data_IF_931144411030
#
_entry.id   IF_931144411030
#
_cell.length_a   1.000
_cell.length_b   1.000
_cell.length_c   1.000
_cell.angle_alpha   90.00
_cell.angle_beta   90.00
_cell.angle_gamma   90.00
#
_symmetry.space_group_name_H-M   'P 1'
#
loop_
_entity.id
_entity.type
_entity.pdbx_description
1 polymer ?
#
# COMPACT_ATOMS: atom_id res chain seq x y z
N UNK A 1 -4.92 -29.85 15.99
CA UNK A 1 -6.35 -29.23 15.07
C UNK A 1 -5.59 -28.09 14.30
N UNK A 2 -6.04 -28.37 12.84
CA UNK A 2 -5.76 -27.22 12.15
C UNK A 2 -6.78 -25.99 12.37
N UNK A 3 -6.18 -24.64 12.67
CA UNK A 3 -7.28 -23.82 12.49
C UNK A 3 -7.94 -23.81 11.23
N UNK A 4 -9.45 -23.29 11.05
CA UNK A 4 -9.98 -23.53 9.77
C UNK A 4 -9.48 -21.93 8.97
N UNK A 5 -9.68 -22.51 7.61
CA UNK A 5 -9.01 -21.31 6.79
C UNK A 5 -10.14 -20.26 7.13
N UNK A 6 -9.46 -19.03 7.42
CA UNK A 6 -9.65 -18.04 7.43
C UNK A 6 -9.94 -16.40 6.52
N UNK A 7 -10.84 -16.08 5.59
CA UNK A 7 -10.66 -15.16 4.62
C UNK A 7 -9.75 -14.31 5.20
N UNK A 8 -9.26 -13.28 4.36
CA UNK A 8 -7.95 -12.54 4.64
C UNK A 8 -8.70 -11.23 5.22
N UNK A 9 -9.80 -10.95 5.40
CA UNK A 9 -10.48 -9.93 5.67
C UNK A 9 -11.15 -10.42 7.18
N UNK A 10 -10.90 -11.13 7.32
CA UNK A 10 -11.77 -11.90 8.80
C UNK A 10 -10.34 -11.69 9.71
N UNK A 11 -9.51 -12.15 8.62
CA UNK A 11 -8.21 -11.91 10.28
C UNK A 11 -7.57 -10.41 10.75
N UNK A 12 -8.26 -9.28 9.47
CA UNK A 12 -8.11 -8.08 9.94
C UNK A 12 -9.20 -7.39 11.43
N UNK A 13 -9.68 -8.46 11.05
CA UNK A 13 -11.48 -8.18 12.31
C UNK A 13 -10.75 -9.03 13.65
N UNK A 14 -9.79 -9.70 13.75
CA UNK A 14 -9.53 -10.36 14.78
C UNK A 14 -8.74 -9.78 15.90
N UNK A 15 -7.99 -8.85 15.38
CA UNK A 15 -7.76 -7.76 16.88
C UNK A 15 -8.73 -7.29 17.12
N UNK A 16 -8.16 -7.73 18.97
CA UNK A 16 -9.62 -6.90 20.00
C UNK A 16 -10.05 -6.30 19.74
N UNK A 17 -11.66 -6.12 19.03
CA UNK A 17 -12.56 -5.15 19.35
C UNK A 17 -12.94 -4.21 20.94
N UNK A 18 -11.83 -3.88 21.27
CA UNK A 18 -12.58 -3.08 22.96
C UNK A 18 -13.56 -1.70 22.59
N UNK A 19 -12.90 -1.22 21.65
CA UNK A 19 -13.56 0.45 21.50
C UNK A 19 -14.12 0.82 19.88
N UNK A 20 -15.21 1.08 19.94
CA UNK A 20 -15.96 2.08 19.11
C UNK A 20 -14.70 3.41 18.81
N UNK A 21 -13.82 3.41 19.21
CA UNK A 21 -12.80 4.11 19.07
C UNK A 21 -11.70 3.44 17.64
N UNK A 22 -11.88 2.14 17.54
CA UNK A 22 -10.83 1.89 16.37
C UNK A 22 -11.58 1.13 15.37
N UNK A 23 -12.76 0.97 15.36
CA UNK A 23 -14.04 1.60 14.01
C UNK A 23 -13.60 3.02 13.15
N UNK A 24 -13.72 3.85 14.01
CA UNK A 24 -13.44 5.73 13.56
C UNK A 24 -12.05 5.37 13.28
N UNK A 25 -11.09 4.95 14.27
CA UNK A 25 -9.44 5.17 13.77
C UNK A 25 -9.59 4.47 12.26
N UNK A 26 -10.38 3.52 11.98
CA UNK A 26 -9.72 2.74 10.56
C UNK A 26 -10.48 3.52 9.64
N UNK A 27 -12.19 4.22 9.86
CA UNK A 27 -12.28 4.81 8.41
C UNK A 27 -11.59 6.39 8.33
N UNK A 28 -11.03 6.78 9.55
CA UNK A 28 -10.44 7.95 9.56
C UNK A 28 -8.97 7.87 8.51
N UNK A 29 -8.32 6.56 8.73
CA UNK A 29 -7.28 6.43 8.36
C UNK A 29 -7.14 5.92 6.70
N UNK A 30 -8.29 5.55 6.59
CA UNK A 30 -8.71 5.11 4.95
C UNK A 30 -8.83 6.93 4.76
N UNK A 31 -10.13 7.62 4.69
CA UNK A 31 -9.89 8.69 4.69
C UNK A 31 -8.46 9.76 4.41
N UNK A 32 -8.27 9.68 5.37
CA UNK A 32 -6.44 10.04 5.06
C UNK A 32 -5.92 9.53 4.07
N UNK A 33 -5.78 8.13 3.87
CA UNK A 33 -5.06 7.89 2.95
C UNK A 33 -5.52 8.02 1.36
N UNK A 34 -7.09 8.33 0.99
CA UNK A 34 -7.82 8.60 0.14
C UNK A 34 -7.07 10.28 -0.90
N UNK A 35 -6.95 11.39 0.91
CA UNK A 35 -6.40 12.56 0.44
C UNK A 35 -5.62 12.81 0.25
N UNK A 36 -4.19 12.20 0.84
CA UNK A 36 -2.87 11.90 0.63
C UNK A 36 -2.54 11.64 -0.37
N UNK A 37 -3.29 10.42 -1.04
CA UNK A 37 -3.20 10.14 -2.65
C UNK A 37 -3.89 11.22 -3.50
N UNK A 38 -4.37 11.82 -3.58
CA UNK A 38 -4.99 12.61 -4.56
C UNK A 38 -4.48 14.00 -4.33
N UNK A 39 -3.62 14.45 -3.20
CA UNK A 39 -2.51 15.62 -2.84
C UNK A 39 -1.07 15.27 -3.32
N UNK A 40 -0.70 13.84 -3.60
CA UNK A 40 0.28 13.36 -4.01
C UNK A 40 0.42 12.98 -5.74
N UNK A 41 -1.13 13.18 -6.06
CA UNK A 41 -0.99 13.29 -8.01
C UNK A 41 -0.90 14.33 -8.07
N UNK A 42 -1.93 15.21 -7.28
CA UNK A 42 -1.65 16.83 -7.46
C UNK A 42 -0.22 17.43 -7.55
N UNK A 43 0.86 17.08 -6.74
CA UNK A 43 1.96 17.47 -6.21
C UNK A 43 2.98 16.23 -7.31
N UNK A 44 2.69 15.77 -8.57
CA UNK A 44 2.88 14.95 -9.36
C UNK A 44 4.08 13.92 -8.46
N UNK A 45 4.03 13.48 -7.20
CA UNK A 45 4.95 12.66 -6.92
C UNK A 45 4.80 11.66 -7.60
N UNK A 46 3.87 11.25 -8.27
CA UNK A 46 3.82 9.64 -9.15
C UNK A 46 4.47 10.22 -10.45
N UNK A 47 5.22 11.03 -11.35
CA UNK A 47 5.78 11.26 -12.40
C UNK A 47 6.93 10.36 -13.26
N UNK A 48 7.86 10.09 -11.75
CA UNK A 48 9.06 9.58 -12.20
C UNK A 48 8.98 8.31 -11.91
N UNK A 49 7.23 7.85 -11.54
CA UNK A 49 7.47 6.03 -11.32
C UNK A 49 6.53 5.74 -11.96
N UNK A 50 5.44 6.25 -12.50
CA UNK A 50 4.20 5.49 -13.49
C UNK A 50 4.93 5.77 -14.76
N UNK A 51 4.45 4.51 -15.55
CA UNK A 51 4.94 4.13 -16.51
C UNK A 51 3.69 4.16 -17.49
N UNK A 52 3.55 5.42 -18.86
CA UNK A 52 2.10 4.97 -19.62
C UNK A 52 1.78 3.44 -20.45
N UNK A 53 0.73 2.97 -19.94
CA UNK A 53 0.23 1.91 -20.56
C UNK A 53 -0.97 2.22 -21.69
N UNK A 54 -0.55 1.93 -23.14
CA UNK A 54 -1.69 1.26 -24.27
C UNK A 54 -2.29 -0.06 -23.79
N UNK A 55 -3.83 0.61 -23.47
CA UNK A 55 -4.92 -0.67 -23.54
C UNK A 55 -5.57 -0.61 -24.67
N UNK A 56 -5.36 -1.63 -25.63
CA UNK A 56 -6.17 -2.58 -26.70
C UNK A 56 -7.47 -3.17 -26.39
N UNK A 57 -8.26 -2.51 -26.34
CA UNK A 57 -9.81 -3.46 -26.18
C UNK A 57 -10.32 -4.09 -27.44
N UNK A 58 -10.05 -5.11 -27.79
CA UNK A 58 -10.11 -5.40 -29.18
C UNK A 58 -11.47 -5.66 -29.20
N UNK A 59 -12.29 -6.13 -28.38
CA UNK A 59 -14.03 -6.44 -28.21
C UNK A 59 -14.23 -5.05 -28.74
N UNK A 60 -14.15 -4.08 -28.20
CA UNK A 60 -14.68 -2.58 -28.56
C UNK A 60 -13.91 -1.86 -29.14
N UNK A 61 -13.24 -2.36 -30.58
CA UNK A 61 -12.02 -1.06 -31.16
C UNK A 61 -11.72 -0.07 -30.73
N UNK A 62 -11.39 -0.33 -29.01
CA UNK A 62 -10.81 1.13 -28.44
C UNK A 62 -9.54 0.83 -27.89
N UNK A 63 -8.65 2.18 -28.49
CA UNK A 63 -7.51 2.05 -27.59
C UNK A 63 -7.82 3.31 -26.20
N UNK A 64 -7.00 2.35 -25.07
CA UNK A 64 -6.99 3.52 -24.16
C UNK A 64 -6.10 3.83 -23.33
N UNK A 65 -5.47 5.00 -23.01
CA UNK A 65 -4.16 5.15 -22.83
C UNK A 65 -4.12 5.59 -20.89
N UNK A 66 -3.28 4.40 -20.56
CA UNK A 66 -3.36 4.47 -18.73
C UNK A 66 -2.29 5.21 -18.57
N UNK A 67 -2.50 6.16 -17.87
CA UNK A 67 -1.30 6.98 -17.29
C UNK A 67 -1.54 7.78 -15.69
N UNK A 68 -2.46 7.23 -15.35
CA UNK A 68 -3.06 7.97 -13.77
C UNK A 68 -3.52 6.54 -12.75
N UNK A 69 -3.77 6.25 -11.70
CA UNK A 69 -4.43 5.39 -10.60
C UNK A 69 -5.98 5.70 -10.91
N UNK A 70 -6.64 4.77 -10.73
CA UNK A 70 -8.46 4.87 -11.33
C UNK A 70 -8.91 5.13 -9.51
N UNK A 71 -8.19 4.67 -8.57
CA UNK A 71 -8.88 4.36 -7.13
C UNK A 71 -9.27 5.69 -6.29
N UNK A 72 -7.92 6.60 -6.37
CA UNK A 72 -8.01 7.51 -5.18
C UNK A 72 -8.89 8.45 -5.46
N UNK A 73 -9.58 9.02 -6.61
CA UNK A 73 -10.50 9.77 -7.33
C UNK A 73 -12.04 9.28 -6.95
N UNK A 74 -12.16 8.02 -6.56
CA UNK A 74 -13.64 6.91 -6.85
C UNK A 74 -14.27 7.31 -5.13
N UNK A 75 -13.94 7.49 -3.97
CA UNK A 75 -14.19 7.73 -2.78
C UNK A 75 -15.66 8.54 -2.67
N UNK A 76 -16.46 8.21 -2.09
CA UNK A 76 -17.52 9.44 -1.36
C UNK A 76 -17.33 9.00 -0.30
N UNK A 77 -16.43 10.39 0.39
CA UNK A 77 -16.77 10.79 1.63
C UNK A 77 -17.79 11.05 2.43
N UNK A 78 -18.55 11.58 2.48
CA UNK A 78 -19.72 11.27 3.03
C UNK A 78 -20.42 9.94 2.79
N UNK A 79 -20.30 8.98 2.43
CA UNK A 79 -21.21 7.19 2.86
C UNK A 79 -19.82 6.63 3.30
N UNK A 80 -18.56 7.21 3.61
CA UNK A 80 -17.72 6.12 4.02
C UNK A 80 -18.30 6.17 6.23
N UNK A 81 -18.90 6.83 6.57
CA UNK A 81 -19.15 6.44 7.93
C UNK A 81 -20.45 5.81 7.87
N UNK A 82 -21.05 5.78 6.88
CA UNK A 82 -22.08 4.57 6.79
C UNK A 82 -22.35 3.51 6.04
N UNK A 83 -21.31 3.31 6.45
CA UNK A 83 -20.85 2.03 5.19
C UNK A 83 -21.37 0.79 6.84
N UNK A 84 -21.70 0.16 6.52
CA UNK A 84 -21.74 -1.30 7.47
C UNK A 84 -20.78 -2.46 7.32
N UNK A 85 -19.95 -2.78 8.82
CA UNK A 85 -19.00 -3.74 8.58
C UNK A 85 -19.32 -5.29 7.26
N UNK A 86 -18.28 -5.58 6.87
CA UNK A 86 -18.95 -6.69 5.62
C UNK A 86 -18.72 -7.72 6.12
N UNK A 87 -17.69 -7.85 7.30
CA UNK A 87 -17.10 -9.09 8.47
C UNK A 87 -18.09 -8.87 9.40
N UNK A 88 -18.21 -9.96 10.11
CA UNK A 88 -18.74 -10.04 11.52
C UNK A 88 -19.20 -9.05 12.37
N UNK A 89 -20.51 -8.98 11.55
CA UNK A 89 -21.70 -8.04 11.52
C UNK A 89 -21.76 -6.49 12.42
N UNK A 90 -21.75 -7.33 14.39
CA UNK A 90 -22.07 -6.61 14.90
C UNK A 90 -21.04 -6.04 15.62
N UNK A 91 -19.42 -6.88 15.14
CA UNK A 91 -18.02 -6.45 16.11
C UNK A 91 -17.12 -5.60 15.09
N UNK A 92 -17.45 -5.95 13.88
CA UNK A 92 -16.58 -5.71 12.45
C UNK A 92 -16.01 -4.20 12.57
N UNK A 93 -14.83 -4.23 12.09
CA UNK A 93 -14.32 -2.65 11.95
C UNK A 93 -13.99 -2.61 10.56
N UNK A 94 -14.21 -3.61 9.21
CA UNK A 94 -13.95 -3.81 8.06
C UNK A 94 -14.72 -3.61 6.95
N UNK A 95 -15.26 -2.27 6.12
CA UNK A 95 -16.16 -2.03 5.56
C UNK A 95 -15.41 -1.92 4.23
N UNK A 96 -16.70 -1.71 2.68
CA UNK A 96 -15.78 -1.39 1.40
C UNK A 96 -14.52 0.05 1.96
N UNK A 97 -15.01 0.76 2.37
CA UNK A 97 -14.62 1.85 2.21
C UNK A 97 -13.11 1.99 2.46
N UNK A 98 -12.72 1.02 3.60
CA UNK A 98 -11.82 0.76 4.43
C UNK A 98 -10.64 -0.02 3.87
N UNK A 99 -11.34 -1.25 3.35
CA UNK A 99 -10.76 -2.03 2.33
C UNK A 99 -9.95 -2.03 1.02
N UNK A 100 -9.20 -2.65 0.51
CA UNK A 100 -8.47 -2.15 -0.68
C UNK A 100 -9.58 -2.92 -1.56
N UNK A 101 -9.31 -1.90 -2.89
CA UNK A 101 -9.88 -2.52 -4.33
C UNK A 101 -9.40 -3.29 -4.86
N UNK A 102 -10.02 -4.44 -5.56
CA UNK A 102 -9.52 -5.36 -6.32
C UNK A 102 -8.42 -4.57 -7.82
N UNK A 103 -7.49 -4.63 -7.80
CA UNK A 103 -6.67 -3.89 -8.89
C UNK A 103 -5.99 -4.83 -9.83
N UNK A 104 -6.05 -4.49 -11.09
CA UNK A 104 -4.60 -4.61 -11.95
C UNK A 104 -3.80 -3.27 -11.73
N UNK A 105 -2.22 -4.15 -11.96
CA UNK A 105 -0.91 -3.43 -12.55
C UNK A 105 0.06 -4.06 -12.40
N UNK A 106 1.26 -3.73 -12.87
CA UNK A 106 2.29 -4.42 -13.37
C UNK A 106 3.42 -3.50 -12.15
N UNK A 107 4.44 -3.72 -11.95
CA UNK A 107 5.68 -2.65 -11.30
C UNK A 107 7.12 -3.96 -11.60
N UNK A 108 8.22 -3.45 -11.49
CA UNK A 108 9.25 -3.57 -12.17
C UNK A 108 10.53 -2.88 -11.09
N UNK A 109 11.50 -3.57 -10.47
CA UNK A 109 12.98 -3.34 -9.87
C UNK A 109 13.94 -3.70 -10.62
N UNK A 110 14.90 -3.59 -10.41
CA UNK A 110 16.09 -4.05 -11.53
C UNK A 110 17.31 -3.67 -10.36
N UNK A 111 17.35 -5.06 -10.25
CA UNK A 111 18.70 -5.30 -9.06
C UNK A 111 19.92 -5.32 -9.56
N UNK A 112 21.00 -5.28 -8.96
CA UNK A 112 22.38 -5.33 -9.27
C UNK A 112 23.56 -5.03 -8.73
N UNK A 113 24.75 -6.30 -8.12
CA UNK A 113 25.80 -5.44 -7.54
C UNK A 113 26.12 -4.72 -7.58
N UNK A 114 26.90 -4.08 -6.31
CA UNK A 114 27.09 -2.84 -6.06
C UNK A 114 28.54 -2.28 -7.20
N UNK A 115 29.42 -3.64 -7.71
CA UNK A 115 30.35 -3.74 -8.78
C UNK A 115 29.79 -3.73 -9.92
N UNK A 116 29.22 -4.50 -10.41
CA UNK A 116 28.07 -4.47 -11.68
C UNK A 116 27.90 -3.31 -12.20
N UNK A 117 27.26 -2.42 -11.25
CA UNK A 117 26.33 -1.32 -11.59
C UNK A 117 27.76 -0.14 -11.77
N UNK A 118 28.91 -0.66 -11.22
CA UNK A 118 30.04 0.47 -11.38
C UNK A 118 31.01 -0.13 -12.60
N UNK A 119 30.91 -1.39 -12.99
CA UNK A 119 31.57 -1.99 -14.02
C UNK A 119 31.06 -0.77 -15.11
N UNK A 120 29.30 -0.94 -15.29
CA UNK A 120 28.82 -0.41 -16.52
C UNK A 120 28.24 1.00 -16.26
N UNK A 121 28.86 2.03 -15.55
CA UNK A 121 28.51 3.50 -15.42
C UNK A 121 27.29 3.14 -14.90
N UNK A 122 25.90 2.42 -14.14
CA UNK A 122 24.53 2.49 -14.37
C UNK A 122 24.46 3.57 -13.02
N UNK A 123 23.46 4.37 -12.95
CA UNK A 123 23.08 5.23 -11.68
C UNK A 123 22.58 4.20 -10.83
N UNK A 124 22.83 3.97 -9.78
CA UNK A 124 22.11 3.44 -8.51
C UNK A 124 20.84 4.76 -8.11
N UNK A 125 19.60 4.14 -7.71
CA UNK A 125 18.80 4.57 -6.92
C UNK A 125 18.70 4.34 -5.51
N UNK A 126 19.23 3.25 -4.97
CA UNK A 126 19.26 3.24 -4.23
C UNK A 126 19.91 1.75 -3.49
N UNK A 127 20.36 1.63 -2.42
CA UNK A 127 20.63 0.43 -1.72
C UNK A 127 20.24 -0.50 -1.16
N UNK A 128 19.76 -1.71 -0.48
CA UNK A 128 19.03 -2.77 0.02
C UNK A 128 20.06 -2.85 1.49
N UNK A 129 19.76 -2.61 2.59
CA UNK A 129 20.71 -2.73 3.32
C UNK A 129 20.49 -3.96 4.29
N UNK A 130 19.29 -4.16 4.39
CA UNK A 130 18.61 -5.97 5.06
C UNK A 130 17.39 -5.96 4.76
N UNK A 131 17.38 -7.33 3.90
CA UNK A 131 15.99 -8.12 4.55
C UNK A 131 15.82 -8.05 6.20
N UNK A 132 14.73 -7.72 6.19
CA UNK A 132 13.95 -7.63 7.60
C UNK A 132 12.72 -8.20 7.08
N UNK A 133 12.02 -8.76 7.92
CA UNK A 133 10.68 -9.33 8.26
C UNK A 133 9.53 -7.90 8.40
N UNK A 134 8.67 -7.28 7.71
CA UNK A 134 7.64 -6.43 8.16
C UNK A 134 6.69 -5.98 7.44
N UNK A 135 6.02 -5.18 8.02
CA UNK A 135 4.65 -5.23 7.30
C UNK A 135 3.72 -3.93 6.01
N UNK A 136 3.04 -4.07 4.82
CA UNK A 136 2.00 -3.24 4.85
C UNK A 136 0.80 -3.63 4.65
N UNK A 137 0.08 -2.82 4.83
CA UNK A 137 -0.79 -3.31 5.37
C UNK A 137 -2.30 -3.04 4.43
N UNK A 138 -2.89 -4.14 4.34
CA UNK A 138 -4.12 -4.70 3.15
C UNK A 138 -5.29 -3.89 3.74
N UNK A 139 -5.35 -3.49 5.08
CA UNK A 139 -6.35 -2.81 5.68
C UNK A 139 -6.10 -1.89 6.86
N UNK A 140 -6.53 -0.60 7.55
CA UNK A 140 -5.40 -0.14 8.51
C UNK A 140 -5.72 0.01 9.57
N UNK A 141 -6.25 -0.88 9.58
CA UNK A 141 -6.67 -1.76 11.08
C UNK A 141 -5.02 -2.51 11.56
N UNK A 142 -4.74 -3.25 10.59
CA UNK A 142 -2.97 -3.89 10.52
C UNK A 142 -1.91 -2.55 10.53
N UNK A 143 -1.94 -1.60 9.38
CA UNK A 143 -0.96 -0.49 9.81
C UNK A 143 -1.01 0.46 11.24
N UNK A 144 -2.26 0.70 11.52
CA UNK A 144 -2.63 1.10 12.67
C UNK A 144 -1.94 0.05 14.01
N UNK A 145 -2.18 -1.48 13.92
CA UNK A 145 -1.47 -2.03 15.19
C UNK A 145 0.01 -1.92 15.07
N UNK A 146 0.47 -2.39 13.65
CA UNK A 146 1.73 -2.21 13.37
C UNK A 146 2.30 -1.05 14.19
N UNK A 147 1.82 0.07 13.79
CA UNK A 147 2.12 1.84 14.27
C UNK A 147 2.35 1.67 16.09
N UNK A 148 1.06 1.24 16.16
CA UNK A 148 1.13 1.04 17.50
C UNK A 148 1.94 0.35 18.46
N UNK A 149 2.18 -0.71 18.31
CA UNK A 149 3.38 -1.64 18.34
C UNK A 149 4.73 -1.30 18.31
N UNK A 150 4.87 -0.69 17.72
CA UNK A 150 6.37 -0.22 17.28
C UNK A 150 7.27 1.43 17.17
N UNK A 151 5.34 2.11 17.54
CA UNK A 151 5.65 3.37 18.13
C UNK A 151 5.86 4.03 16.96
N UNK A 152 5.81 3.96 16.13
CA UNK A 152 5.70 4.57 14.66
C UNK A 152 4.70 5.69 14.31
N UNK A 153 4.98 6.96 14.01
CA UNK A 153 4.49 8.01 14.00
C UNK A 153 3.48 8.13 13.11
N UNK A 154 2.23 8.57 12.88
CA UNK A 154 1.69 8.52 11.53
C UNK A 154 2.07 9.53 10.18
N UNK A 155 2.77 10.43 10.80
CA UNK A 155 3.72 10.99 9.58
C UNK A 155 4.65 10.46 8.75
N UNK A 156 4.74 9.11 9.23
CA UNK A 156 6.33 8.66 8.55
C UNK A 156 5.77 7.52 7.60
N UNK A 157 4.41 7.01 8.31
CA UNK A 157 3.43 5.48 7.48
C UNK A 157 3.16 6.15 6.34
N UNK A 158 3.29 5.25 5.02
CA UNK A 158 2.24 5.82 3.93
C UNK A 158 2.22 7.34 3.58
N UNK A 159 3.60 8.41 3.25
CA UNK A 159 3.25 9.73 3.19
C UNK A 159 2.71 10.23 1.87
N UNK A 160 2.69 9.45 0.89
CA UNK A 160 1.99 9.53 0.11
C UNK A 160 1.19 8.56 -0.69
N UNK A 161 0.35 8.09 0.78
CA UNK A 161 -0.57 6.95 0.63
C UNK A 161 -0.19 5.48 0.42
N UNK A 162 -1.10 4.54 1.04
CA UNK A 162 -1.22 3.11 0.88
C UNK A 162 -2.39 2.26 0.19
N UNK A 163 -2.24 1.44 0.51
CA UNK A 163 -3.38 0.34 -0.39
C UNK A 163 -4.57 0.78 -0.71
N UNK A 164 -5.25 1.10 0.32
CA UNK A 164 -6.73 1.46 0.38
C UNK A 164 -6.91 2.75 -0.55
N UNK A 165 -5.88 3.33 -0.89
CA UNK A 165 -6.50 4.32 -1.83
C UNK A 165 -5.82 4.03 -3.53
N UNK A 166 -4.35 3.58 -2.80
CA UNK A 166 -3.84 3.40 -4.50
C UNK A 166 -3.98 1.84 -4.98
N UNK A 167 -5.10 1.11 -4.36
CA UNK A 167 -4.79 -0.69 -4.84
C UNK A 167 -3.81 -1.44 -4.32
N UNK A 168 -4.42 -2.41 -4.44
CA UNK A 168 -3.28 -3.42 -4.09
C UNK A 168 -3.59 -4.74 -5.40
N UNK A 169 -3.12 -4.94 -6.43
CA UNK A 169 -2.84 -5.51 -6.88
C UNK A 169 -1.32 -6.82 -6.62
N UNK A 170 -2.22 -7.84 -6.36
CA UNK A 170 -1.29 -9.05 -5.64
C UNK A 170 -0.21 -9.11 -6.65
N UNK A 171 0.66 -9.53 -6.06
CA UNK A 171 2.36 -9.54 -6.73
C UNK A 171 3.14 -8.77 -7.46
N UNK A 172 2.19 -7.22 -7.51
CA UNK A 172 3.12 -6.15 -8.36
C UNK A 172 3.39 -5.07 -6.80
N UNK A 173 2.40 -5.24 -6.00
CA UNK A 173 2.58 -3.86 -4.68
C UNK A 173 3.87 -4.49 -4.00
N UNK A 174 4.42 -5.03 -3.84
CA UNK A 174 5.40 -5.23 -3.54
C UNK A 174 6.47 -4.51 -4.01
N UNK A 175 6.60 -4.63 -5.43
CA UNK A 175 7.76 -3.96 -5.97
C UNK A 175 6.89 -2.42 -5.90
N UNK A 176 5.83 -2.18 -5.82
CA UNK A 176 5.64 -0.98 -5.76
C UNK A 176 6.19 -0.32 -4.91
N UNK A 177 5.93 -0.86 -3.47
CA UNK A 177 5.93 0.12 -2.37
C UNK A 177 7.53 0.17 -3.08
N UNK A 178 8.34 -0.46 -3.41
CA UNK A 178 9.74 -0.21 -3.20
C UNK A 178 10.40 0.69 -3.79
N UNK A 179 9.79 0.88 -5.14
CA UNK A 179 9.83 2.28 -5.96
C UNK A 179 9.20 3.47 -5.31
N UNK A 180 8.21 3.10 -4.90
CA UNK A 180 7.20 4.76 -4.33
C UNK A 180 8.16 5.00 -3.05
N UNK A 181 8.95 3.92 -2.10
CA UNK A 181 9.71 4.58 -1.44
C UNK A 181 10.61 5.12 -1.15
N UNK A 182 11.43 4.82 -2.10
CA UNK A 182 12.94 5.11 -2.94
C UNK A 182 12.37 6.61 -3.81
N UNK A 183 11.31 6.87 -3.82
CA UNK A 183 11.29 8.06 -4.72
C UNK A 183 10.68 9.35 -3.30
N UNK A 184 9.94 8.51 -1.98
CA UNK A 184 10.03 9.48 -1.58
C UNK A 184 10.62 9.88 -0.64
N UNK A 185 12.20 9.28 -0.36
CA UNK A 185 13.01 9.61 0.00
C UNK A 185 13.91 10.37 0.16
N UNK A 186 14.37 11.11 0.91
CA UNK A 186 15.64 12.39 0.77
C UNK A 186 17.33 11.44 0.52
N UNK A 187 18.13 11.68 -0.49
CA UNK A 187 19.60 11.15 -0.72
C UNK A 187 20.40 10.98 0.51
N UNK A 188 20.47 9.89 1.33
CA UNK A 188 21.22 9.32 2.22
C UNK A 188 20.19 8.72 3.81
N UNK A 189 18.63 8.83 3.34
CA UNK A 189 18.20 8.75 4.07
C UNK A 189 17.53 7.42 4.27
N UNK A 190 17.25 6.61 5.42
CA UNK A 190 16.71 5.39 5.09
C UNK A 190 15.35 4.96 5.51
N UNK A 191 14.86 4.18 5.01
CA UNK A 191 13.49 3.90 5.18
C UNK A 191 12.94 2.21 5.16
N UNK A 192 11.81 1.86 5.54
CA UNK A 192 11.36 0.79 5.66
C UNK A 192 10.18 0.33 4.53
N UNK A 193 10.73 -0.70 4.03
CA UNK A 193 9.33 -1.56 3.16
C UNK A 193 9.13 -2.55 4.05
N UNK A 194 7.66 -3.04 4.17
CA UNK A 194 6.37 -4.39 4.39
C UNK A 194 5.75 -4.43 3.95
N UNK A 195 5.45 -5.97 3.79
CA UNK A 195 4.16 -6.42 3.41
C UNK A 195 3.86 -7.51 4.57
N UNK A 196 2.47 -7.39 5.02
CA UNK A 196 1.73 -8.68 5.40
C UNK A 196 0.96 -9.57 4.35
N UNK A 197 1.25 -10.81 4.75
CA UNK A 197 1.21 -11.50 3.75
C UNK A 197 -0.23 -12.81 4.31
N UNK A 198 -1.18 -12.84 3.37
CA UNK A 198 -2.26 -14.17 3.57
C UNK A 198 -1.35 -15.42 4.23
N UNK A 199 -1.71 -16.17 5.16
CA UNK A 199 -1.14 -16.96 5.59
C UNK A 199 -0.58 -17.01 7.05
N UNK A 200 -0.18 -15.67 7.71
CA UNK A 200 0.18 -15.35 8.52
C UNK A 200 1.65 -15.10 8.49
N UNK A 201 1.79 -14.40 7.56
CA UNK A 201 3.44 -14.30 7.43
C UNK A 201 3.42 -12.65 6.91
N UNK A 202 4.93 -12.23 7.51
CA UNK A 202 5.32 -10.53 6.87
C UNK A 202 6.70 -10.54 6.38
N UNK A 203 6.87 -9.83 5.65
CA UNK A 203 8.03 -9.51 4.83
C UNK A 203 8.56 -7.65 4.37
N UNK A 204 9.50 -7.35 4.83
CA UNK A 204 10.17 -6.26 4.98
C UNK A 204 11.47 -5.80 4.31
N UNK A 205 11.50 -4.82 4.22
CA UNK A 205 13.26 -4.63 3.57
C UNK A 205 13.42 -3.03 3.81
N UNK A 206 15.03 -2.89 4.45
CA UNK A 206 15.39 -1.80 4.57
C UNK A 206 16.34 -1.41 3.57
N UNK A 207 15.43 -0.14 3.13
CA UNK A 207 16.46 0.27 1.92
C UNK A 207 16.95 2.06 1.92
N UNK A 208 17.96 2.47 1.80
CA UNK A 208 18.85 3.71 1.95
C UNK A 208 18.72 4.34 0.39
N UNK A 209 18.30 5.62 0.63
CA UNK A 209 18.45 6.26 -1.27
C UNK A 209 19.54 6.85 -0.77
N UNK A 210 20.27 6.61 -2.58
CA UNK A 210 21.40 7.17 -2.88
C UNK A 210 21.09 8.42 -3.14
#
# INVERSE_FOLDING_TARGET
MASPQQHMFQTGVSLEPSELNLFLLNLNFAIESYQRAAKAWEAGAFKDKIVLVEINFKLLDKVTIVSKDEDHINIKFDKVRTLKPVFKNERGTVTAANAFTLNDGASAVVLMTAEESRLRGIKKLAKIISPAYAEAASFPVVALASMKILGIKADKVNVNSGAVALGHPIGSSCCWIVVSLIHSLKPGKYGVAGVCNGGGAASAMVIQRL
#
